data_IF_296791594179
#
_entry.id   IF_296791594179
#
_cell.length_a   1.000
_cell.length_b   1.000
_cell.length_c   1.000
_cell.angle_alpha   90.00
_cell.angle_beta   90.00
_cell.angle_gamma   90.00
#
_symmetry.space_group_name_H-M   'P 1'
#
loop_
_entity.id
_entity.type
_entity.pdbx_description
1 polymer ?
#
# COMPACT_ATOMS: atom_id res chain seq x y z
N UNK A 1 -17.27 24.34 -36.32
CA UNK A 1 -17.66 24.90 -37.63
C UNK A 1 -16.78 24.23 -38.97
N UNK A 2 -17.04 22.31 -38.86
CA UNK A 2 -16.02 21.77 -40.03
C UNK A 2 -16.89 21.85 -41.33
N UNK A 3 -16.07 22.45 -42.32
CA UNK A 3 -16.49 21.99 -43.73
C UNK A 3 -16.03 20.76 -44.15
N UNK A 4 -17.26 20.14 -44.77
CA UNK A 4 -16.38 18.63 -45.58
C UNK A 4 -16.85 18.85 -46.72
N UNK A 5 -15.53 19.10 -47.74
CA UNK A 5 -15.55 19.29 -48.85
C UNK A 5 -15.79 17.81 -49.58
N UNK A 6 -17.00 18.15 -50.78
CA UNK A 6 -16.93 16.78 -51.17
C UNK A 6 -16.20 17.15 -52.54
N UNK A 7 -15.52 16.17 -53.05
CA UNK A 7 -14.80 15.97 -54.89
C UNK A 7 -15.56 14.41 -55.03
N UNK A 8 -16.60 14.77 -56.30
CA UNK A 8 -16.89 13.59 -57.02
C UNK A 8 -15.84 13.80 -58.44
N UNK A 9 -15.30 12.44 -58.26
CA UNK A 9 -14.54 12.09 -59.60
C UNK A 9 -15.83 10.71 -59.95
N UNK A 10 -15.69 11.54 -61.23
CA UNK A 10 -16.82 10.47 -62.32
C UNK A 10 -15.46 10.46 -63.62
N UNK A 11 -15.38 8.67 -63.43
CA UNK A 11 -14.34 8.26 -64.63
C UNK A 11 -15.32 7.49 -65.38
N UNK A 12 -15.31 8.29 -66.85
CA UNK A 12 -16.05 7.23 -68.15
C UNK A 12 -15.06 6.79 -68.61
N UNK A 13 -15.20 5.50 -68.79
CA UNK A 13 -14.96 4.25 -69.49
C UNK A 13 -15.73 4.11 -70.45
N UNK A 14 -15.20 4.39 -71.83
CA UNK A 14 -15.86 4.20 -73.76
C UNK A 14 -14.96 2.99 -74.13
N UNK A 15 -16.12 1.47 -74.31
CA UNK A 15 -15.26 0.60 -74.67
C UNK A 15 -16.18 0.47 -75.68
N UNK A 16 -15.93 1.09 -77.31
CA UNK A 16 -16.45 0.62 -78.46
C UNK A 16 -16.57 -0.63 -78.99
N UNK A 17 -18.44 -0.94 -79.00
CA UNK A 17 -18.58 -2.52 -80.18
C UNK A 17 -20.02 -2.15 -80.55
N UNK A 18 -19.74 -2.75 -81.97
CA UNK A 18 -20.75 -2.07 -83.05
C UNK A 18 -21.64 -3.30 -82.88
N UNK A 19 -22.65 -2.31 -82.93
CA UNK A 19 -24.33 -2.19 -83.24
C UNK A 19 -24.89 -3.65 -82.78
N UNK A 20 -25.63 -3.34 -82.12
CA UNK A 20 -27.20 -3.26 -81.86
C UNK A 20 -27.49 -3.53 -80.39
N UNK A 21 -28.46 -2.24 -80.18
CA UNK A 21 -29.24 -2.20 -78.70
C UNK A 21 -28.30 -1.99 -77.85
N UNK A 22 -28.32 -0.39 -77.71
CA UNK A 22 -27.42 0.45 -76.17
C UNK A 22 -28.45 0.14 -75.30
N UNK A 23 -27.62 -0.74 -74.71
CA UNK A 23 -27.97 -0.71 -72.78
C UNK A 23 -27.06 0.28 -71.87
N UNK A 24 -27.41 1.91 -71.84
CA UNK A 24 -26.90 2.38 -71.00
C UNK A 24 -26.57 1.98 -69.40
N UNK A 25 -26.10 0.67 -69.21
CA UNK A 25 -26.36 0.56 -67.32
C UNK A 25 -24.49 1.60 -67.14
N UNK A 26 -25.63 2.46 -66.21
CA UNK A 26 -25.38 3.22 -64.89
C UNK A 26 -24.97 2.54 -63.80
N UNK A 27 -23.58 2.20 -64.05
CA UNK A 27 -23.18 1.69 -62.52
C UNK A 27 -23.19 2.86 -61.29
N UNK A 28 -24.12 3.41 -60.81
CA UNK A 28 -23.63 3.90 -59.55
C UNK A 28 -22.76 3.73 -58.78
N UNK A 29 -21.32 3.49 -58.44
CA UNK A 29 -20.66 3.40 -57.60
C UNK A 29 -20.82 3.91 -56.35
N UNK A 30 -22.05 4.10 -55.42
CA UNK A 30 -21.90 4.98 -53.74
C UNK A 30 -20.86 3.79 -53.26
N UNK A 31 -19.73 4.97 -53.06
CA UNK A 31 -18.94 4.43 -51.81
C UNK A 31 -19.58 4.99 -50.34
N UNK A 32 -19.91 4.73 -49.73
CA UNK A 32 -20.53 4.73 -48.68
C UNK A 32 -19.37 4.99 -47.87
N UNK A 33 -18.71 6.30 -48.07
CA UNK A 33 -17.63 6.73 -46.91
C UNK A 33 -18.29 6.51 -45.66
N UNK A 34 -18.66 5.56 -44.74
CA UNK A 34 -18.97 5.43 -42.83
C UNK A 34 -18.25 6.62 -42.49
N UNK A 35 -18.16 7.76 -42.31
CA UNK A 35 -17.35 8.93 -41.41
C UNK A 35 -17.80 7.57 -40.13
N UNK A 36 -16.98 6.94 -39.16
CA UNK A 36 -16.10 6.91 -38.25
C UNK A 36 -16.67 8.07 -37.44
N UNK A 37 -17.59 8.36 -36.77
CA UNK A 37 -17.67 9.40 -35.76
C UNK A 37 -16.43 8.93 -34.81
N UNK A 38 -15.35 9.79 -34.69
CA UNK A 38 -14.33 9.55 -33.65
C UNK A 38 -14.77 9.21 -32.31
N UNK A 39 -14.45 7.69 -31.67
CA UNK A 39 -14.90 7.94 -30.75
C UNK A 39 -15.00 9.02 -29.53
N UNK A 40 -16.14 9.37 -28.93
CA UNK A 40 -15.74 10.49 -27.70
C UNK A 40 -14.85 10.31 -26.86
N UNK A 41 -14.00 10.92 -26.63
CA UNK A 41 -13.33 11.17 -25.81
C UNK A 41 -13.99 11.29 -24.26
N UNK A 42 -14.04 10.24 -23.59
CA UNK A 42 -14.60 10.47 -22.01
C UNK A 42 -13.65 9.44 -20.98
N UNK A 43 -14.43 9.71 -19.71
CA UNK A 43 -13.71 8.71 -18.82
C UNK A 43 -13.53 7.52 -19.19
N UNK A 44 -14.29 6.97 -19.60
CA UNK A 44 -14.90 5.53 -19.80
C UNK A 44 -14.11 4.94 -21.25
N UNK A 45 -13.71 6.18 -22.38
CA UNK A 45 -13.22 5.59 -23.15
C UNK A 45 -11.74 5.51 -23.08
N UNK A 46 -10.82 6.31 -21.47
CA UNK A 46 -9.93 6.70 -21.84
C UNK A 46 -9.71 5.36 -20.52
N UNK A 47 -10.46 5.11 -19.70
CA UNK A 47 -10.36 3.57 -18.70
C UNK A 47 -9.94 2.41 -19.48
N UNK A 48 -10.92 1.94 -20.61
CA UNK A 48 -10.77 0.70 -21.89
C UNK A 48 -9.34 1.01 -22.50
N UNK A 49 -8.64 2.25 -23.02
CA UNK A 49 -7.59 2.50 -23.76
C UNK A 49 -6.69 2.20 -22.64
N UNK A 50 -6.43 2.60 -21.18
CA UNK A 50 -5.71 2.13 -20.27
C UNK A 50 -5.59 0.60 -19.95
N UNK A 51 -6.67 -0.19 -20.05
CA UNK A 51 -6.83 -1.44 -19.92
C UNK A 51 -6.34 -2.35 -20.88
N UNK A 52 -6.83 -1.83 -22.09
CA UNK A 52 -6.27 -2.68 -23.14
C UNK A 52 -5.00 -2.66 -23.49
N UNK A 53 -4.14 -1.33 -23.09
CA UNK A 53 -2.95 -1.36 -23.24
C UNK A 53 -2.07 -2.09 -22.18
N UNK A 54 -2.61 -2.03 -21.03
CA UNK A 54 -1.76 -2.71 -19.96
C UNK A 54 -1.75 -4.06 -19.95
N UNK A 55 -3.19 -4.95 -20.73
CA UNK A 55 -3.06 -6.52 -20.83
C UNK A 55 -2.20 -6.75 -21.77
N UNK A 56 -1.67 -5.68 -22.80
CA UNK A 56 -0.53 -6.52 -23.55
C UNK A 56 1.08 -6.30 -23.15
N UNK A 57 1.04 -5.61 -21.71
CA UNK A 57 2.06 -5.37 -21.39
C UNK A 57 2.49 -6.75 -20.54
N UNK A 58 3.65 -7.44 -20.89
CA UNK A 58 3.88 -8.56 -20.15
C UNK A 58 5.24 -8.39 -19.50
N UNK A 59 5.84 -7.54 -19.54
CA UNK A 59 7.29 -7.30 -19.00
C UNK A 59 7.43 -5.74 -18.69
N UNK A 60 7.92 -5.15 -18.18
CA UNK A 60 8.03 -3.70 -17.50
C UNK A 60 8.94 -3.23 -16.88
N UNK A 61 10.15 -2.41 -17.30
CA UNK A 61 11.20 -1.64 -16.33
C UNK A 61 10.86 -0.19 -15.92
N UNK A 62 10.97 0.49 -15.43
CA UNK A 62 11.08 1.68 -15.37
C UNK A 62 11.69 2.39 -14.34
N UNK A 63 12.25 3.49 -13.71
CA UNK A 63 12.50 4.04 -13.20
C UNK A 63 11.22 5.24 -12.23
N UNK A 64 11.17 5.15 -11.01
CA UNK A 64 10.11 5.78 -10.17
C UNK A 64 10.71 6.83 -9.48
N UNK A 65 10.17 8.02 -9.17
CA UNK A 65 10.38 8.95 -8.27
C UNK A 65 9.23 8.97 -7.51
N UNK A 66 9.39 8.35 -5.87
CA UNK A 66 7.90 8.74 -4.92
C UNK A 66 8.20 9.57 -4.38
N UNK A 67 7.21 10.40 -3.77
CA UNK A 67 7.16 11.77 -2.71
C UNK A 67 5.65 11.70 -1.83
N UNK A 68 5.74 11.45 -0.47
CA UNK A 68 5.25 11.03 0.39
C UNK A 68 5.19 12.10 1.23
N UNK A 69 4.01 12.92 1.69
CA UNK A 69 3.76 13.79 3.07
C UNK A 69 3.63 12.76 4.27
N UNK A 70 4.13 12.76 5.23
CA UNK A 70 3.97 12.18 6.55
C UNK A 70 3.14 12.91 7.78
N UNK A 71 2.49 12.74 8.31
CA UNK A 71 1.41 12.89 9.29
C UNK A 71 2.00 13.74 10.99
N UNK A 72 3.43 13.25 11.19
CA UNK A 72 3.60 13.99 12.26
C UNK A 72 4.31 15.27 12.35
N UNK A 73 4.94 15.42 11.30
CA UNK A 73 5.88 16.83 11.42
C UNK A 73 6.07 17.39 9.81
N UNK A 74 5.19 16.97 8.96
CA UNK A 74 4.65 17.41 7.62
C UNK A 74 6.47 16.87 6.94
N UNK A 75 7.04 15.85 7.22
CA UNK A 75 8.47 15.24 6.74
C UNK A 75 7.83 14.90 4.96
N UNK A 76 8.99 15.14 4.45
CA UNK A 76 8.48 14.48 2.77
C UNK A 76 9.57 13.81 2.87
N UNK A 77 9.03 12.41 2.31
CA UNK A 77 9.87 11.25 1.85
C UNK A 77 10.39 11.72 0.39
N UNK A 78 11.24 11.37 -0.38
CA UNK A 78 11.39 11.94 -1.64
C UNK A 78 12.61 10.56 -2.31
N UNK A 79 12.23 9.71 -2.90
CA UNK A 79 13.16 8.49 -3.06
C UNK A 79 13.37 8.25 -4.74
N UNK A 80 14.12 7.88 -5.49
CA UNK A 80 14.16 7.23 -6.03
C UNK A 80 14.76 5.87 -6.30
N UNK A 81 14.55 5.13 -7.43
CA UNK A 81 14.49 3.80 -7.54
C UNK A 81 14.28 2.83 -8.66
N UNK A 82 14.14 1.73 -9.20
CA UNK A 82 14.24 1.20 -10.30
C UNK A 82 13.30 -0.06 -10.11
N UNK A 83 11.99 -0.39 -11.01
CA UNK A 83 11.64 -1.49 -10.62
C UNK A 83 11.85 -2.48 -11.69
N UNK A 84 11.45 -3.28 -12.20
CA UNK A 84 10.89 -4.18 -12.94
C UNK A 84 10.20 -5.60 -12.17
N UNK A 85 9.27 -5.71 -13.25
CA UNK A 85 7.99 -6.25 -13.17
C UNK A 85 7.32 -7.41 -14.51
N UNK A 86 7.29 -8.65 -14.05
CA UNK A 86 6.83 -9.37 -14.96
C UNK A 86 5.21 -10.20 -14.63
N UNK A 87 4.27 -9.94 -15.35
CA UNK A 87 3.06 -10.63 -15.18
C UNK A 87 3.70 -12.28 -15.22
N UNK A 88 3.13 -12.57 -14.11
CA UNK A 88 3.00 -13.87 -13.87
C UNK A 88 1.45 -14.50 -13.42
N UNK A 89 0.72 -15.23 -14.35
CA UNK A 89 -0.71 -15.92 -14.45
C UNK A 89 -1.28 -16.67 -13.31
N UNK A 90 -0.32 -17.10 -12.68
CA UNK A 90 0.35 -18.38 -11.89
C UNK A 90 -0.15 -17.39 -10.70
N UNK A 91 0.44 -16.37 -10.00
CA UNK A 91 0.53 -15.71 -9.23
C UNK A 91 -0.52 -14.98 -8.88
N UNK A 92 -1.02 -15.74 -7.31
CA UNK A 92 -2.25 -15.56 -6.67
C UNK A 92 -2.48 -14.12 -5.62
N UNK A 93 -1.03 -13.68 -5.46
CA UNK A 93 -1.18 -12.94 -4.38
C UNK A 93 -0.56 -11.22 -5.43
N UNK A 94 -0.03 -10.69 -6.70
CA UNK A 94 -0.06 -9.75 -7.11
C UNK A 94 0.21 -10.13 -8.25
N UNK A 95 -0.32 -11.50 -8.86
CA UNK A 95 -0.54 -11.30 -10.57
C UNK A 95 1.07 -11.20 -11.30
N UNK A 96 2.15 -10.88 -10.61
CA UNK A 96 3.18 -10.42 -11.22
C UNK A 96 4.40 -11.15 -10.42
N UNK A 97 5.64 -10.96 -10.72
CA UNK A 97 7.02 -11.04 -10.10
C UNK A 97 7.62 -9.60 -10.09
N UNK A 98 8.43 -9.15 -9.48
CA UNK A 98 9.06 -7.77 -9.65
C UNK A 98 10.63 -7.89 -8.78
N UNK A 99 11.64 -7.66 -9.41
CA UNK A 99 12.37 -7.07 -9.07
C UNK A 99 12.18 -5.58 -8.77
N UNK A 100 13.02 -5.10 -7.45
CA UNK A 100 13.07 -3.49 -7.15
C UNK A 100 14.06 -2.88 -6.12
N UNK A 101 14.60 -1.99 -6.32
CA UNK A 101 15.95 -1.06 -6.26
C UNK A 101 15.75 0.86 -5.33
N UNK A 102 15.63 0.77 -3.89
CA UNK A 102 15.71 2.53 -4.08
C UNK A 102 16.90 2.88 -4.00
N UNK A 103 17.65 3.95 -4.61
CA UNK A 103 18.68 4.28 -4.67
C UNK A 103 19.68 4.75 -3.51
N UNK A 104 18.48 5.02 -2.49
CA UNK A 104 19.63 5.73 -1.16
C UNK A 104 19.83 4.38 -0.45
N UNK A 105 19.39 3.12 -0.63
CA UNK A 105 19.45 2.26 0.42
C UNK A 105 20.24 0.97 -0.66
N UNK A 106 21.60 -0.10 -0.33
CA UNK A 106 22.22 -1.27 -0.59
C UNK A 106 21.79 -2.35 -1.08
N UNK A 107 20.40 -2.42 -0.63
CA UNK A 107 19.65 -3.43 -0.90
C UNK A 107 18.53 -3.61 -1.85
N UNK A 108 18.40 -5.09 -2.40
CA UNK A 108 17.81 -4.95 -3.78
C UNK A 108 16.95 -6.00 -3.09
N UNK A 109 15.79 -6.13 -4.01
CA UNK A 109 14.27 -6.96 -3.53
C UNK A 109 13.74 -7.83 -4.79
N UNK A 110 13.95 -9.15 -4.33
CA UNK A 110 12.62 -10.28 -5.53
C UNK A 110 11.70 -10.54 -4.96
N UNK A 111 10.43 -10.64 -5.51
CA UNK A 111 9.81 -11.45 -5.43
C UNK A 111 9.23 -12.20 -6.83
N UNK A 112 9.17 -13.35 -6.63
CA UNK A 112 8.71 -14.33 -7.38
C UNK A 112 8.14 -15.59 -7.22
N UNK A 113 7.09 -16.42 -7.72
CA UNK A 113 6.56 -17.13 -7.65
C UNK A 113 5.89 -17.11 -6.28
N UNK A 114 5.41 -16.31 -5.11
CA UNK A 114 4.98 -16.22 -3.51
C UNK A 114 6.37 -16.18 -2.89
N UNK A 115 8.00 -16.03 -3.22
CA UNK A 115 8.71 -15.62 -2.11
C UNK A 115 9.61 -14.52 -2.70
N UNK A 116 9.89 -14.20 -1.35
CA UNK A 116 10.70 -12.82 -1.51
C UNK A 116 11.78 -13.21 -0.55
N UNK A 117 13.01 -12.54 -1.75
CA UNK A 117 14.27 -12.18 -1.64
C UNK A 117 14.73 -10.30 -1.00
N UNK A 118 15.26 -10.73 0.33
CA UNK A 118 16.19 -9.39 0.07
C UNK A 118 17.68 -9.78 0.22
N UNK A 119 18.69 -8.75 -0.99
CA UNK A 119 20.02 -8.82 -1.06
C UNK A 119 20.31 -8.07 -0.85
N UNK A 120 21.62 -8.12 0.26
CA UNK A 120 22.71 -8.13 0.32
C UNK A 120 24.10 -8.24 -0.63
N UNK A 121 23.83 -7.28 -1.95
CA UNK A 121 25.30 -7.52 -2.93
C UNK A 121 26.79 -8.02 -2.54
N UNK A 122 27.05 -6.68 -1.19
CA UNK A 122 28.41 -6.88 -0.66
C UNK A 122 28.52 -7.62 0.10
N UNK A 123 27.82 -8.98 0.72
CA UNK A 123 28.07 -9.81 1.86
C UNK A 123 28.08 -11.00 1.02
N UNK A 124 27.34 -10.65 -0.71
CA UNK A 124 26.87 -12.32 -1.51
C UNK A 124 26.58 -12.83 -0.73
N UNK A 125 24.84 -12.16 -0.56
CA UNK A 125 23.83 -12.91 1.01
C UNK A 125 22.72 -12.69 0.75
N UNK A 126 21.56 -12.89 0.96
CA UNK A 126 20.33 -13.09 0.68
C UNK A 126 19.24 -13.43 1.91
N UNK A 127 18.20 -12.99 2.64
CA UNK A 127 17.29 -13.44 3.41
C UNK A 127 16.02 -13.62 2.68
N UNK A 128 14.93 -15.02 2.96
CA UNK A 128 14.15 -14.86 2.38
C UNK A 128 12.97 -14.27 3.27
N UNK A 129 11.58 -13.47 2.69
CA UNK A 129 10.72 -13.09 3.08
C UNK A 129 9.83 -14.25 3.47
N UNK A 130 8.79 -14.06 4.77
CA UNK A 130 8.11 -15.08 4.52
C UNK A 130 6.90 -14.98 4.30
N UNK A 131 6.52 -13.87 3.91
CA UNK A 131 5.40 -13.12 3.90
C UNK A 131 5.56 -12.15 2.21
N UNK A 132 4.44 -12.44 1.56
CA UNK A 132 4.70 -11.45 0.34
C UNK A 132 4.51 -9.81 0.80
N UNK A 133 3.19 -9.51 1.41
CA UNK A 133 2.80 -8.65 1.77
C UNK A 133 4.01 -7.78 2.11
N UNK A 134 4.77 -7.96 3.43
CA UNK A 134 6.05 -7.46 3.81
C UNK A 134 6.98 -6.79 3.09
N UNK A 135 6.82 -7.82 2.06
CA UNK A 135 8.07 -6.95 0.87
C UNK A 135 7.63 -6.01 0.15
N UNK A 136 6.11 -5.59 0.13
CA UNK A 136 5.97 -4.01 -0.97
C UNK A 136 6.54 -2.99 0.16
N UNK A 137 6.45 -3.14 1.59
CA UNK A 137 6.79 -1.85 2.87
C UNK A 137 8.59 -2.35 2.17
N UNK A 138 9.27 -2.81 1.97
CA UNK A 138 10.29 -3.05 1.66
C UNK A 138 10.44 -1.63 1.03
N UNK A 139 12.44 -0.73 1.14
CA UNK A 139 12.60 0.09 -0.11
C UNK A 139 12.26 -0.22 -1.27
N UNK A 140 12.64 -1.74 -1.80
CA UNK A 140 12.74 -1.70 -3.56
C UNK A 140 10.90 -2.35 -3.15
N UNK A 141 10.15 -2.76 -2.69
CA UNK A 141 8.96 -2.98 -2.56
C UNK A 141 8.11 -1.64 -2.76
N UNK A 142 8.33 -0.64 -2.25
CA UNK A 142 8.11 0.86 -2.38
C UNK A 142 8.16 1.26 -3.76
N UNK A 143 9.08 0.76 -4.80
CA UNK A 143 9.38 0.79 -6.17
C UNK A 143 8.34 0.95 -7.01
N UNK A 144 7.77 -0.64 -6.34
CA UNK A 144 6.60 -0.94 -7.74
C UNK A 144 5.13 -0.24 -6.97
N UNK A 145 4.73 0.01 -8.05
CA UNK A 145 3.38 0.49 -8.14
C UNK A 145 2.38 -0.14 -8.23
N UNK A 146 1.27 -0.87 -7.55
CA UNK A 146 0.30 -1.45 -7.68
C UNK A 146 -0.97 -1.02 -9.05
N UNK A 147 -0.77 0.28 -8.84
CA UNK A 147 -1.76 0.57 -10.09
C UNK A 147 -1.55 0.71 -11.60
N UNK A 148 -0.15 0.48 -11.72
CA UNK A 148 0.80 0.80 -13.27
C UNK A 148 -0.19 -0.21 -13.95
N UNK A 149 -0.63 -1.36 -13.25
CA UNK A 149 -1.26 -2.50 -14.62
C UNK A 149 -3.04 -2.55 -14.42
N UNK A 150 -3.74 -1.58 -13.61
CA UNK A 150 -4.63 -1.74 -13.32
C UNK A 150 -5.38 -0.59 -12.40
N UNK A 151 -6.12 0.39 -13.06
CA UNK A 151 -7.04 1.25 -12.31
C UNK A 151 -7.83 0.52 -11.10
N UNK A 152 -7.97 1.93 -10.04
CA UNK A 152 -8.91 1.52 -9.26
C UNK A 152 -10.49 1.27 -10.04
N UNK A 153 -11.28 0.11 -9.37
CA UNK A 153 -12.48 -0.66 -9.58
C UNK A 153 -13.64 -0.17 -8.74
N UNK A 154 -13.47 0.17 -7.52
CA UNK A 154 -14.41 0.98 -6.57
C UNK A 154 -13.67 2.16 -6.18
N UNK A 155 -14.91 3.23 -6.53
CA UNK A 155 -14.75 4.22 -6.56
C UNK A 155 -16.45 5.03 -6.41
N UNK A 156 -15.89 6.02 -5.99
CA UNK A 156 -17.56 6.85 -6.00
C UNK A 156 -17.80 8.21 -7.31
N UNK A 157 -16.70 8.43 -7.61
CA UNK A 157 -17.08 9.15 -8.90
C UNK A 157 -15.37 9.07 -9.77
N UNK A 158 -15.58 9.08 -11.27
CA UNK A 158 -14.68 9.34 -11.81
C UNK A 158 -14.73 10.49 -12.79
N UNK A 159 -14.09 11.68 -13.36
CA UNK A 159 -14.16 12.41 -14.00
C UNK A 159 -12.38 12.62 -14.58
N UNK A 160 -12.36 13.07 -16.06
CA UNK A 160 -11.93 13.52 -17.12
C UNK A 160 -11.36 14.98 -17.49
N UNK A 161 -10.31 15.07 -17.17
CA UNK A 161 -9.64 16.64 -17.63
C UNK A 161 -8.43 15.85 -18.97
N UNK A 162 -7.84 16.83 -19.52
CA UNK A 162 -6.78 17.05 -20.11
C UNK A 162 -5.78 18.10 -20.47
N UNK A 163 -4.89 17.98 -20.80
CA UNK A 163 -3.53 18.99 -20.95
C UNK A 163 -3.22 18.65 -22.22
N UNK A 164 -2.34 19.40 -23.15
CA UNK A 164 -1.56 18.98 -24.53
C UNK A 164 -1.44 17.65 -24.70
N UNK A 165 -0.39 16.95 -23.73
CA UNK A 165 -0.01 15.83 -23.86
C UNK A 165 -0.59 14.71 -22.92
N UNK A 166 -1.65 14.70 -21.96
CA UNK A 166 -2.09 13.77 -21.06
C UNK A 166 -3.37 13.42 -20.38
N UNK A 167 -3.78 12.74 -20.48
CA UNK A 167 -5.22 12.56 -19.76
C UNK A 167 -5.17 12.38 -18.53
N UNK A 168 -6.22 13.43 -17.92
CA UNK A 168 -5.81 13.36 -16.28
C UNK A 168 -7.33 12.85 -15.69
N UNK A 169 -6.97 11.65 -15.45
CA UNK A 169 -8.55 10.25 -14.59
C UNK A 169 -8.22 10.85 -13.65
N UNK A 170 -9.46 11.53 -12.57
CA UNK A 170 -9.57 11.87 -11.17
C UNK A 170 -10.69 10.66 -10.47
N UNK A 171 -9.98 9.83 -9.79
CA UNK A 171 -10.80 8.94 -9.09
C UNK A 171 -11.41 9.81 -7.58
N UNK A 172 -12.46 9.56 -7.40
CA UNK A 172 -13.03 10.07 -5.69
C UNK A 172 -13.15 8.98 -5.58
N UNK A 173 -13.10 8.71 -3.81
CA UNK A 173 -13.50 7.61 -3.06
C UNK A 173 -13.92 7.70 -1.82
N UNK A 174 -15.32 6.80 -1.70
CA UNK A 174 -15.63 7.13 -0.36
C UNK A 174 -14.86 7.08 1.23
N UNK A 175 -15.18 7.65 1.96
CA UNK A 175 -14.15 7.90 2.87
C UNK A 175 -14.35 7.04 3.99
N UNK A 176 -13.52 6.61 4.51
CA UNK A 176 -12.88 5.11 5.12
C UNK A 176 -12.67 6.10 6.63
N UNK A 177 -13.94 5.30 7.00
CA UNK A 177 -14.02 5.13 8.99
C UNK A 177 -13.61 4.29 9.39
N UNK A 178 -12.72 3.51 8.97
CA UNK A 178 -12.00 2.60 9.77
C UNK A 178 -10.70 3.35 10.38
N UNK A 179 -10.02 4.17 9.34
CA UNK A 179 -8.46 4.80 9.99
C UNK A 179 -8.83 6.28 8.84
N UNK A 180 -10.12 6.83 9.43
CA UNK A 180 -10.32 8.42 9.52
C UNK A 180 -10.01 8.97 8.10
N UNK A 181 -10.10 8.45 7.15
CA UNK A 181 -9.70 8.89 6.10
C UNK A 181 -11.02 9.61 4.92
N UNK A 182 -10.70 11.06 4.76
CA UNK A 182 -11.68 11.63 3.38
C UNK A 182 -11.09 12.45 2.66
N UNK A 183 -12.10 12.68 1.91
CA UNK A 183 -11.26 14.05 0.58
C UNK A 183 -10.38 12.78 -0.42
N UNK A 184 -10.81 11.59 -0.13
CA UNK A 184 -10.04 10.82 -1.12
C UNK A 184 -9.69 11.02 -2.39
N UNK A 185 -8.81 10.93 -3.03
CA UNK A 185 -8.69 11.11 -4.70
C UNK A 185 -7.69 11.03 -4.96
N UNK A 186 -7.69 10.17 -5.84
CA UNK A 186 -6.46 9.24 -7.03
C UNK A 186 -6.28 9.77 -8.24
N UNK A 187 -5.50 10.63 -8.67
CA UNK A 187 -5.24 11.42 -10.10
C UNK A 187 -3.91 9.84 -11.03
N UNK A 188 -4.50 9.82 -11.96
CA UNK A 188 -3.59 9.30 -13.33
C UNK A 188 -3.56 9.93 -13.99
N UNK A 189 -2.14 10.74 -14.23
CA UNK A 189 -1.77 11.45 -15.55
C UNK A 189 -1.41 10.13 -16.41
N UNK A 190 -2.15 9.59 -17.29
CA UNK A 190 -1.82 9.03 -19.16
C UNK A 190 -1.34 10.00 -19.75
N UNK A 191 -0.62 9.23 -20.51
CA UNK A 191 -0.02 9.94 -21.85
C UNK A 191 -0.91 9.90 -22.70
N UNK A 192 -1.20 10.42 -23.99
CA UNK A 192 -2.14 10.29 -24.77
C UNK A 192 -1.35 9.13 -26.10
N UNK A 193 -0.52 8.79 -26.15
CA UNK A 193 0.50 8.24 -27.00
C UNK A 193 -0.02 6.36 -26.99
N UNK A 194 0.38 6.13 -25.20
CA UNK A 194 0.17 4.87 -25.01
C UNK A 194 -0.63 4.56 -23.84
N UNK A 195 -1.18 5.92 -22.97
CA UNK A 195 -1.97 5.45 -22.36
C UNK A 195 -1.47 5.06 -20.94
N UNK A 196 0.41 5.18 -20.81
CA UNK A 196 0.64 4.52 -20.00
C UNK A 196 0.81 5.92 -18.86
N UNK A 197 0.60 5.44 -17.48
CA UNK A 197 0.87 6.61 -16.56
C UNK A 197 2.42 7.40 -16.51
N UNK A 198 2.12 8.33 -16.66
CA UNK A 198 3.62 9.30 -16.35
C UNK A 198 3.48 9.78 -14.43
N UNK A 199 2.31 9.92 -14.50
CA UNK A 199 2.50 10.16 -12.69
C UNK A 199 1.04 9.70 -12.06
N UNK A 200 1.06 9.54 -10.81
CA UNK A 200 -0.35 8.43 -10.51
C UNK A 200 0.12 9.59 -8.87
N UNK A 201 -0.81 10.13 -8.43
CA UNK A 201 -1.21 11.17 -7.24
C UNK A 201 -2.21 10.90 -6.19
N UNK A 202 -2.10 10.22 -5.14
CA UNK A 202 -2.69 10.06 -4.22
C UNK A 202 -3.20 10.96 -2.92
N UNK A 203 -3.94 11.55 -2.79
CA UNK A 203 -4.45 12.47 -1.91
C UNK A 203 -5.36 12.14 -0.90
N UNK A 204 -5.63 12.49 0.27
CA UNK A 204 -6.46 12.39 1.21
C UNK A 204 -6.08 13.12 2.43
N UNK A 205 -7.54 13.49 3.49
CA UNK A 205 -7.31 14.21 4.79
C UNK A 205 -7.16 12.74 5.68
N UNK A 206 -6.47 13.37 6.98
CA UNK A 206 -6.29 12.46 7.91
C UNK A 206 -6.22 13.07 8.73
N UNK A 207 -7.17 12.67 9.84
CA UNK A 207 -7.54 13.14 11.40
C UNK A 207 -7.00 15.23 11.04
N UNK A 208 -8.26 15.94 10.35
CA UNK A 208 -7.36 17.22 9.48
C UNK A 208 -6.02 17.41 8.69
N UNK A 209 -5.55 16.56 8.99
CA UNK A 209 -3.79 17.15 7.83
C UNK A 209 -4.50 16.76 6.46
N UNK A 210 -3.72 17.42 5.58
CA UNK A 210 -4.20 16.54 4.15
C UNK A 210 -2.46 15.90 3.58
N UNK A 211 -2.66 14.97 3.22
CA UNK A 211 -1.68 13.59 2.88
C UNK A 211 -1.66 13.77 1.61
N UNK A 212 -0.15 13.70 1.10
CA UNK A 212 -0.06 13.38 -0.66
C UNK A 212 0.77 12.04 -0.52
N UNK A 213 0.67 11.05 -1.85
CA UNK A 213 1.86 10.19 -1.84
C UNK A 213 1.90 10.90 -3.91
N UNK A 214 3.00 11.01 -3.88
CA UNK A 214 3.18 10.96 -5.81
C UNK A 214 4.37 10.22 -6.22
N UNK A 215 3.73 9.35 -7.28
CA UNK A 215 4.94 8.33 -7.90
C UNK A 215 4.92 8.56 -9.30
N UNK A 216 6.13 9.34 -9.72
CA UNK A 216 6.40 9.78 -11.40
C UNK A 216 7.38 8.71 -12.08
N UNK A 217 7.03 8.34 -13.00
CA UNK A 217 7.20 7.47 -13.92
C UNK A 217 8.48 7.69 -15.19
N UNK A 218 9.46 7.56 -15.31
CA UNK A 218 11.05 7.57 -16.29
C UNK A 218 11.49 6.60 -17.10
N UNK A 219 11.59 6.41 -17.59
CA UNK A 219 12.50 5.66 -18.51
C UNK A 219 12.18 4.19 -18.93
N UNK A 220 10.68 4.34 -18.94
CA UNK A 220 10.03 3.40 -19.18
C UNK A 220 10.12 2.67 -20.28
N UNK A 221 10.65 0.79 -20.16
CA UNK A 221 10.52 -0.34 -21.31
C UNK A 221 9.50 -1.04 -20.77
N UNK A 222 9.20 -1.39 -22.32
CA UNK A 222 7.88 -2.46 -22.55
C UNK A 222 8.34 -3.38 -23.27
N UNK A 223 7.78 -4.58 -22.90
CA UNK A 223 8.11 -5.97 -23.37
C UNK A 223 9.44 -6.35 -23.84
N UNK A 224 9.29 -6.48 -25.26
CA UNK A 224 11.00 -6.67 -26.05
C UNK A 224 11.96 -5.05 -25.63
N UNK A 225 11.51 -4.43 -24.97
CA UNK A 225 12.48 -3.55 -24.78
C UNK A 225 13.29 -3.55 -23.05
N UNK A 226 12.60 -4.49 -22.67
CA UNK A 226 13.06 -4.61 -21.21
C UNK A 226 14.73 -5.37 -21.49
N UNK A 227 15.21 -4.79 -20.61
CA UNK A 227 16.81 -5.58 -21.18
C UNK A 227 16.90 -6.61 -19.81
N UNK A 228 16.55 -6.88 -19.00
CA UNK A 228 16.44 -7.83 -17.91
C UNK A 228 15.37 -8.52 -17.66
N UNK A 229 15.56 -9.70 -16.80
CA UNK A 229 14.62 -10.70 -16.28
C UNK A 229 14.54 -11.12 -14.93
N UNK A 230 13.32 -11.05 -13.96
CA UNK A 230 13.48 -11.83 -13.15
C UNK A 230 14.42 -12.94 -12.75
N UNK A 231 14.86 -13.53 -13.92
CA UNK A 231 15.36 -15.01 -14.03
C UNK A 231 17.21 -14.61 -13.74
N UNK A 232 17.52 -13.57 -14.62
CA UNK A 232 18.80 -13.37 -14.65
C UNK A 232 19.10 -12.22 -13.51
N UNK A 233 18.66 -12.05 -12.52
CA UNK A 233 18.60 -11.05 -11.41
C UNK A 233 18.82 -12.36 -10.42
N UNK A 234 17.96 -13.44 -10.75
CA UNK A 234 18.24 -14.59 -9.63
C UNK A 234 19.45 -15.29 -10.14
N UNK A 235 19.63 -15.56 -11.13
CA UNK A 235 21.09 -16.24 -11.64
C UNK A 235 22.02 -15.70 -10.81
N UNK A 236 22.08 -14.09 -10.61
CA UNK A 236 23.42 -13.78 -10.29
C UNK A 236 23.48 -14.23 -8.68
N UNK A 237 21.91 -14.18 -7.92
CA UNK A 237 22.10 -14.82 -6.90
C UNK A 237 22.34 -16.21 -6.33
N UNK A 238 22.44 -16.92 -7.57
CA UNK A 238 22.70 -18.50 -7.29
C UNK A 238 23.76 -18.89 -6.36
N UNK A 239 24.76 -18.67 -5.71
CA UNK A 239 25.98 -19.04 -5.29
C UNK A 239 25.68 -17.96 -4.27
N UNK A 240 24.79 -17.36 -4.07
CA UNK A 240 24.63 -16.00 -2.56
C UNK A 240 24.80 -16.93 -1.14
N UNK A 241 25.13 -16.68 0.07
CA UNK A 241 24.50 -17.61 1.64
C UNK A 241 23.20 -16.90 1.44
N UNK A 242 22.48 -18.01 2.78
CA UNK A 242 21.20 -17.79 2.88
C UNK A 242 21.22 -17.39 4.66
N UNK A 243 20.89 -16.25 4.54
CA UNK A 243 21.46 -15.45 5.71
C UNK A 243 19.84 -15.83 6.34
N UNK A 244 19.80 -16.93 7.16
CA UNK A 244 18.56 -17.25 8.26
C UNK A 244 18.14 -15.99 9.31
N UNK A 245 16.94 -16.03 9.27
CA UNK A 245 16.12 -14.98 10.14
C UNK A 245 16.15 -15.40 11.54
N UNK A 246 17.23 -14.09 11.96
CA UNK A 246 17.54 -13.95 13.27
C UNK A 246 16.66 -13.90 14.26
N UNK A 247 15.96 -14.97 15.14
CA UNK A 247 15.28 -15.29 16.11
C UNK A 247 15.41 -13.60 16.75
N UNK A 248 13.70 -13.29 16.73
CA UNK A 248 13.72 -11.82 17.48
C UNK A 248 13.76 -11.89 18.79
N UNK A 249 14.95 -11.45 19.15
CA UNK A 249 15.35 -11.27 20.69
C UNK A 249 13.83 -11.01 21.56
N UNK A 250 13.67 -11.51 22.74
CA UNK A 250 12.70 -11.26 23.39
C UNK A 250 13.01 -9.81 23.77
N UNK A 251 12.13 -9.21 24.29
CA UNK A 251 12.47 -7.99 25.33
C UNK A 251 13.47 -8.44 26.43
N UNK A 252 14.19 -7.51 27.12
CA UNK A 252 15.18 -7.25 28.01
C UNK A 252 14.04 -7.30 29.42
N UNK A 253 12.96 -6.97 29.36
CA UNK A 253 12.32 -7.06 30.38
C UNK A 253 11.48 -8.96 30.80
N UNK A 254 11.62 -9.40 29.55
CA UNK A 254 10.89 -11.04 30.07
C UNK A 254 11.62 -11.51 31.15
N UNK A 255 10.58 -12.43 31.86
CA UNK A 255 10.70 -12.42 33.01
C UNK A 255 11.46 -12.39 34.35
N UNK A 256 11.12 -10.49 33.98
CA UNK A 256 11.96 -9.76 35.07
C UNK A 256 10.60 -8.96 35.35
N UNK A 257 10.98 -8.00 36.24
CA UNK A 257 10.12 -6.49 36.91
C UNK A 257 9.75 -5.44 36.07
N UNK A 258 8.44 -5.41 35.85
CA UNK A 258 8.25 -4.20 35.13
C UNK A 258 8.85 -2.69 35.61
N UNK A 259 9.41 -1.98 35.17
CA UNK A 259 9.85 -0.97 35.96
C UNK A 259 8.85 0.16 36.49
N UNK A 260 8.65 0.66 37.26
CA UNK A 260 7.97 1.42 38.38
C UNK A 260 7.19 2.46 36.81
N UNK A 261 6.03 2.33 36.55
CA UNK A 261 5.89 3.22 35.70
C UNK A 261 4.59 4.41 36.27
N UNK A 262 4.99 6.12 36.14
CA UNK A 262 3.93 6.66 36.63
C UNK A 262 3.45 7.25 35.36
N UNK A 263 2.75 7.68 34.91
CA UNK A 263 2.67 8.43 33.28
C UNK A 263 1.47 9.02 33.22
N UNK A 264 1.08 10.13 32.53
CA UNK A 264 0.13 11.19 32.76
C UNK A 264 -0.91 10.31 31.61
N UNK A 265 -2.03 10.45 32.48
CA UNK A 265 -3.48 10.10 31.13
C UNK A 265 -3.27 10.43 30.36
N UNK A 266 -3.79 9.90 29.05
CA UNK A 266 -4.05 10.85 27.86
C UNK A 266 -5.01 11.75 27.59
N UNK A 267 -6.00 11.26 28.28
CA UNK A 267 -7.36 12.41 28.22
C UNK A 267 -7.43 13.55 29.58
N UNK A 268 -6.26 13.46 30.36
CA UNK A 268 -6.08 14.46 31.32
C UNK A 268 -4.88 14.24 31.55
N UNK A 269 -3.81 15.27 30.95
CA UNK A 269 -2.22 15.07 30.91
C UNK A 269 -2.13 15.98 32.57
N UNK A 270 -2.80 15.77 32.92
CA UNK A 270 -2.73 16.77 34.79
C UNK A 270 -2.88 15.67 35.55
N UNK A 271 -3.48 14.58 35.08
CA UNK A 271 -3.53 13.43 36.01
C UNK A 271 -2.47 12.19 35.67
N UNK A 272 -1.79 11.81 36.47
CA UNK A 272 -0.67 10.90 36.91
C UNK A 272 -1.16 9.37 36.82
N UNK A 273 -0.96 8.36 36.51
CA UNK A 273 -1.63 7.26 36.58
C UNK A 273 -0.15 6.47 36.94
N UNK A 274 -0.18 6.08 38.29
CA UNK A 274 0.61 4.73 38.64
C UNK A 274 -0.16 3.40 38.43
N UNK A 275 0.73 2.72 36.76
CA UNK A 275 0.76 1.48 36.58
C UNK A 275 0.46 0.56 37.84
N UNK A 276 -0.52 -0.52 38.25
CA UNK A 276 -0.78 -1.12 39.32
C UNK A 276 -0.99 -2.03 39.42
N UNK A 277 -0.10 -3.18 39.45
CA UNK A 277 0.03 -4.49 38.84
C UNK A 277 -0.71 -5.69 40.18
N UNK A 278 -1.85 -5.20 40.48
CA UNK A 278 -2.82 -5.87 41.54
C UNK A 278 -3.71 -7.11 40.38
N UNK A 279 -3.52 -6.62 39.44
CA UNK A 279 -4.45 -7.52 38.16
C UNK A 279 -3.13 -8.03 36.97
N UNK A 280 -3.49 -9.08 36.37
CA UNK A 280 -2.58 -9.41 35.29
C UNK A 280 -3.12 -8.05 34.00
N UNK A 281 -1.71 -7.35 33.73
CA UNK A 281 -2.18 -6.35 32.73
C UNK A 281 -1.40 -6.83 31.46
N UNK A 282 -1.97 -6.11 30.59
CA UNK A 282 -1.62 -6.18 28.85
C UNK A 282 -1.16 -4.50 28.76
N UNK A 283 0.27 -4.30 28.61
CA UNK A 283 0.86 -3.25 28.02
C UNK A 283 0.80 -3.05 26.57
N UNK A 284 -0.08 -2.16 25.98
CA UNK A 284 -0.20 -2.14 24.19
C UNK A 284 0.09 -0.57 23.88
N UNK A 285 2.03 -0.39 23.31
CA UNK A 285 2.56 0.36 23.03
C UNK A 285 1.89 0.76 20.84
N UNK A 286 1.46 1.72 21.09
CA UNK A 286 0.47 2.23 19.86
C UNK A 286 0.63 3.94 19.55
N UNK A 287 0.21 3.70 18.26
CA UNK A 287 0.62 5.27 17.56
C UNK A 287 0.08 5.29 16.64
N UNK A 288 -0.90 6.65 16.30
CA UNK A 288 -1.93 7.30 15.69
C UNK A 288 -1.58 6.79 14.09
N UNK A 289 -0.15 7.31 13.68
CA UNK A 289 0.34 6.61 12.32
C UNK A 289 -0.32 5.25 12.23
N UNK A 290 0.00 4.60 13.18
CA UNK A 290 -0.16 2.81 13.40
C UNK A 290 -1.18 2.09 12.71
N UNK A 291 -1.34 1.57 11.05
CA UNK A 291 -2.75 1.27 10.73
C UNK A 291 -2.87 -0.08 11.36
N UNK A 292 -1.90 -1.43 11.86
CA UNK A 292 -2.33 -2.27 12.51
C UNK A 292 -2.52 -1.77 14.11
N UNK A 293 -2.72 -0.98 14.91
CA UNK A 293 -2.78 -0.52 15.87
C UNK A 293 -4.45 -0.42 15.80
N UNK A 294 -4.42 0.62 15.21
CA UNK A 294 -6.07 0.96 14.72
C UNK A 294 -6.86 -0.17 14.53
N UNK A 295 -6.88 -0.97 13.70
CA UNK A 295 -6.73 -2.21 13.43
C UNK A 295 -6.84 -3.52 14.36
N UNK A 296 -6.56 -3.29 15.56
CA UNK A 296 -6.54 -4.41 16.75
C UNK A 296 -7.35 -3.62 17.79
N UNK A 297 -7.67 -2.51 17.63
CA UNK A 297 -8.14 -2.03 18.75
C UNK A 297 -9.83 -2.57 19.59
N UNK A 298 -10.59 -2.96 18.40
CA UNK A 298 -11.92 -3.97 18.85
C UNK A 298 -11.76 -5.44 19.63
N UNK A 299 -10.72 -5.69 19.02
CA UNK A 299 -9.79 -6.79 19.49
C UNK A 299 -9.31 -6.92 21.19
N UNK A 300 -8.70 -5.70 21.06
CA UNK A 300 -8.05 -5.15 22.27
C UNK A 300 -9.23 -4.98 23.20
N UNK A 301 -10.18 -4.46 22.90
CA UNK A 301 -11.39 -3.73 23.81
C UNK A 301 -12.25 -5.28 23.88
N UNK A 302 -12.38 -6.26 23.23
CA UNK A 302 -12.52 -7.60 23.46
C UNK A 302 -12.42 -7.71 24.17
N UNK A 303 -10.71 -8.19 24.64
CA UNK A 303 -10.60 -9.16 26.01
C UNK A 303 -10.57 -8.26 26.95
N UNK A 304 -10.65 -6.82 27.38
CA UNK A 304 -10.88 -6.45 28.07
C UNK A 304 -12.46 -6.32 28.99
N UNK A 305 -13.35 -6.66 27.89
CA UNK A 305 -14.77 -7.42 28.37
C UNK A 305 -15.27 -8.20 28.91
N UNK A 306 -13.96 -9.04 27.77
CA UNK A 306 -14.21 -10.43 28.79
C UNK A 306 -13.28 -10.95 29.64
N UNK A 307 -12.28 -10.21 30.18
CA UNK A 307 -11.43 -10.79 31.64
C UNK A 307 -11.23 -9.02 32.13
N UNK A 308 -12.61 -8.75 32.90
CA UNK A 308 -12.90 -7.22 33.20
C UNK A 308 -12.27 -7.30 34.44
N UNK A 309 -12.30 -8.68 35.22
CA UNK A 309 -12.27 -8.49 36.71
C UNK A 309 -10.95 -8.89 36.62
N UNK A 310 -10.29 -9.63 36.50
CA UNK A 310 -8.82 -10.37 35.74
C UNK A 310 -7.76 -9.54 35.65
N UNK A 311 -8.12 -8.59 34.18
CA UNK A 311 -7.25 -7.89 33.66
C UNK A 311 -7.34 -6.91 33.13
N UNK A 312 -6.24 -6.01 33.79
CA UNK A 312 -6.24 -4.62 33.13
C UNK A 312 -5.38 -4.27 31.92
N UNK A 313 -5.93 -3.46 31.06
CA UNK A 313 -5.69 -3.29 29.53
C UNK A 313 -4.67 -1.65 29.65
N UNK A 314 -3.65 -0.94 29.35
CA UNK A 314 -3.31 -0.22 29.46
C UNK A 314 -2.54 0.01 27.90
N UNK A 315 -2.90 1.98 26.96
CA UNK A 315 -2.12 1.62 26.35
C UNK A 315 -1.18 2.68 26.16
N UNK A 316 -0.26 2.81 25.26
CA UNK A 316 0.80 3.55 25.40
C UNK A 316 0.76 3.95 24.74
N UNK A 317 0.89 5.89 24.26
CA UNK A 317 1.13 6.50 23.06
C UNK A 317 2.24 7.29 23.18
N UNK A 318 3.22 7.66 22.28
CA UNK A 318 4.75 8.28 22.68
C UNK A 318 4.70 9.87 21.67
N UNK A 319 3.77 9.85 20.56
CA UNK A 319 3.85 10.60 19.92
C UNK A 319 1.96 11.40 19.34
N UNK A 320 2.01 12.38 18.77
CA UNK A 320 0.71 13.23 18.37
C UNK A 320 -0.64 13.41 19.24
N UNK A 321 -0.23 13.36 20.61
CA UNK A 321 -1.28 13.46 21.73
C UNK A 321 -2.15 13.84 21.34
N UNK A 322 -2.09 15.07 20.60
CA UNK A 322 -3.45 15.58 19.96
C UNK A 322 -4.58 15.20 19.68
N UNK A 323 -3.98 13.74 18.09
CA UNK A 323 -4.59 13.19 17.63
C UNK A 323 -4.67 11.71 18.14
N UNK A 324 -3.97 11.58 18.89
CA UNK A 324 -4.62 10.54 19.82
C UNK A 324 -5.65 10.45 20.54
N UNK A 325 -5.69 11.78 21.20
CA UNK A 325 -6.90 11.50 21.82
C UNK A 325 -8.53 11.76 21.00
N UNK A 326 -8.10 12.30 19.98
CA UNK A 326 -9.23 12.49 18.76
C UNK A 326 -9.78 11.01 18.61
N UNK A 327 -8.55 10.18 18.28
CA UNK A 327 -8.71 8.82 17.50
C UNK A 327 -9.66 8.22 18.96
N UNK A 328 -9.07 8.35 20.33
CA UNK A 328 -9.71 7.09 21.03
C UNK A 328 -10.96 7.59 21.47
N UNK A 329 -11.04 8.90 21.69
CA UNK A 329 -12.84 9.54 21.65
C UNK A 329 -13.45 8.64 20.34
N UNK A 330 -12.86 9.18 19.62
CA UNK A 330 -13.46 8.74 18.25
C UNK A 330 -13.48 7.62 17.52
N UNK A 331 -13.15 6.34 18.07
CA UNK A 331 -12.95 4.77 18.25
C UNK A 331 -14.00 4.37 19.50
N UNK A 332 -14.30 5.00 20.50
CA UNK A 332 -14.90 4.67 21.43
C UNK A 332 -14.04 4.18 22.37
N UNK A 333 -12.90 3.91 22.77
CA UNK A 333 -11.78 3.84 23.12
C UNK A 333 -11.90 3.73 24.83
N UNK A 334 -12.55 2.60 25.23
CA UNK A 334 -12.33 2.60 26.68
C UNK A 334 -11.03 1.85 27.81
N UNK A 335 -10.18 0.99 27.43
CA UNK A 335 -9.13 1.12 28.40
C UNK A 335 -7.84 2.30 28.33
N UNK A 336 -7.73 2.42 29.79
CA UNK A 336 -6.83 3.50 29.89
C UNK A 336 -5.29 3.08 29.39
N UNK A 337 -5.39 5.05 28.21
CA UNK A 337 -4.36 5.13 27.65
C UNK A 337 -3.69 6.10 28.47
N UNK A 338 -2.03 6.29 28.22
CA UNK A 338 -1.20 7.17 29.08
C UNK A 338 -0.24 7.44 28.06
N UNK A 339 0.37 9.07 28.37
CA UNK A 339 1.11 9.42 27.36
C UNK A 339 2.66 8.88 27.59
N UNK A 340 3.61 8.07 26.64
CA UNK A 340 4.50 7.69 27.02
C UNK A 340 5.77 8.64 26.31
N UNK A 341 7.30 8.44 26.08
CA UNK A 341 8.22 8.64 25.08
C UNK A 341 9.11 7.95 24.55
N UNK A 342 9.75 8.49 23.80
CA UNK A 342 10.86 7.62 23.11
C UNK A 342 12.10 7.00 24.34
N UNK A 343 12.20 7.03 25.33
CA UNK A 343 13.11 6.79 26.21
C UNK A 343 12.26 5.75 26.92
N UNK A 344 11.10 5.51 27.30
CA UNK A 344 10.49 4.73 27.56
C UNK A 344 10.36 3.59 26.63
N UNK A 345 10.05 3.67 25.53
CA UNK A 345 10.02 2.64 23.76
C UNK A 345 11.73 2.47 24.02
N UNK A 346 12.52 2.73 24.49
CA UNK A 346 13.84 2.19 24.12
C UNK A 346 14.16 1.39 25.50
N UNK A 347 14.02 1.75 26.56
CA UNK A 347 13.14 0.83 27.83
C UNK A 347 12.88 -0.20 27.68
N UNK A 348 11.77 -0.31 26.84
CA UNK A 348 10.98 -1.42 26.70
C UNK A 348 11.23 -2.11 25.43
N UNK A 349 12.03 -1.73 25.09
CA UNK A 349 13.07 -1.85 23.22
C UNK A 349 11.89 -2.11 22.56
N UNK A 350 10.91 -1.30 22.35
CA UNK A 350 9.98 -0.77 21.47
C UNK A 350 10.74 -0.63 20.10
N UNK A 351 10.27 -1.17 19.29
CA UNK A 351 10.61 -1.10 17.77
C UNK A 351 10.07 -0.58 16.46
N UNK A 352 8.44 -1.66 16.66
CA UNK A 352 7.44 -1.84 15.61
C UNK A 352 6.39 -1.90 16.78
N UNK A 353 5.43 -1.21 16.04
CA UNK A 353 4.13 -0.96 16.39
C UNK A 353 2.85 -2.27 15.91
N UNK A 354 1.74 -2.37 16.68
CA UNK A 354 1.84 -2.54 18.12
C UNK A 354 3.21 -3.43 18.66
N UNK A 355 3.28 -2.94 19.86
CA UNK A 355 4.21 -4.07 20.67
C UNK A 355 3.13 -4.32 22.16
N UNK A 356 3.24 -5.47 22.63
CA UNK A 356 2.35 -5.54 23.76
C UNK A 356 3.48 -6.56 24.61
N UNK A 357 2.87 -6.50 25.97
CA UNK A 357 3.68 -6.89 27.09
C UNK A 357 2.52 -6.95 28.20
N UNK A 358 2.68 -8.61 28.36
CA UNK A 358 1.89 -9.20 29.83
C UNK A 358 2.71 -9.74 30.88
N UNK A 359 2.20 -8.62 31.73
CA UNK A 359 2.59 -8.77 32.94
C UNK A 359 1.81 -9.68 34.12
N UNK A 360 2.12 -9.98 34.81
CA UNK A 360 1.61 -10.33 36.10
C UNK A 360 0.88 -10.03 36.82
N UNK A 361 0.17 -10.59 38.49
CA UNK A 361 0.04 -10.02 39.37
C UNK A 361 0.76 -9.48 40.45
N UNK A 362 2.12 -9.69 40.27
CA UNK A 362 3.34 -9.66 40.90
C UNK A 362 4.71 -8.42 40.24
N UNK A 363 3.58 -8.29 39.24
CA UNK A 363 4.29 -6.98 38.14
C UNK A 363 5.68 -7.63 37.43
N UNK A 364 5.51 -8.91 36.99
CA UNK A 364 6.94 -9.69 36.54
C UNK A 364 6.23 -10.02 34.78
N UNK A 365 7.05 -9.56 33.74
CA UNK A 365 6.66 -9.49 32.41
C UNK A 365 6.63 -10.83 31.66
N UNK A 366 5.78 -11.60 31.72
CA UNK A 366 5.14 -13.10 31.23
C UNK A 366 5.58 -13.23 29.57
N UNK A 367 5.37 -12.15 29.02
CA UNK A 367 5.49 -12.41 27.87
C UNK A 367 5.31 -11.11 27.16
N UNK A 368 5.92 -11.10 25.36
CA UNK A 368 5.83 -10.12 24.32
C UNK A 368 5.47 -10.40 23.69
N UNK A 369 5.04 -9.55 22.57
CA UNK A 369 4.30 -9.77 21.63
C UNK A 369 4.74 -8.81 20.33
N UNK A 370 4.62 -9.14 19.10
CA UNK A 370 5.02 -7.92 17.85
C UNK A 370 3.89 -7.98 17.63
N UNK A 371 3.02 -7.13 17.50
CA UNK A 371 1.79 -7.28 16.45
C UNK A 371 0.55 -8.06 17.17
N UNK A 372 -1.09 -7.83 17.58
CA UNK A 372 -1.90 -8.80 17.49
C UNK A 372 -2.05 -9.61 17.26
N UNK A 373 -1.92 -11.06 18.42
CA UNK A 373 -2.24 -12.18 17.80
C UNK A 373 -3.50 -13.12 18.54
N UNK A 374 -3.92 -14.36 17.98
CA UNK A 374 -4.44 -14.95 19.28
C UNK A 374 -4.12 -15.93 20.34
N UNK A 375 -2.73 -15.73 20.10
CA UNK A 375 -1.85 -16.38 21.13
C UNK A 375 -2.06 -15.32 22.65
N UNK A 376 -1.49 -13.77 22.51
CA UNK A 376 -2.39 -13.58 23.34
C UNK A 376 -3.57 -13.71 24.53
N UNK A 377 -4.96 -13.80 24.01
CA UNK A 377 -5.92 -14.20 24.74
C UNK A 377 -5.59 -15.88 24.94
N UNK A 378 -4.91 -17.26 24.48
CA UNK A 378 -4.06 -17.91 24.92
C UNK A 378 -3.64 -17.95 26.15
N UNK A 379 -2.59 -17.00 26.74
CA UNK A 379 -1.55 -16.91 27.36
C UNK A 379 -2.41 -16.19 28.21
N UNK A 380 -3.34 -14.98 28.43
CA UNK A 380 -3.71 -14.73 29.39
C UNK A 380 -5.05 -15.66 30.25
N UNK A 381 -5.64 -16.34 29.21
CA UNK A 381 -6.78 -17.69 29.60
C UNK A 381 -5.20 -18.07 30.44
N UNK A 382 -4.20 -18.93 30.52
CA UNK A 382 -3.48 -20.02 31.01
C UNK A 382 -2.72 -19.07 32.32
N UNK A 383 -2.41 -17.67 32.42
CA UNK A 383 -1.92 -17.21 33.23
C UNK A 383 -3.32 -16.81 34.36
N UNK A 384 -4.60 -16.45 34.28
CA UNK A 384 -5.52 -16.59 34.90
C UNK A 384 -6.02 -17.92 35.71
N UNK A 385 -5.73 -18.68 34.87
CA UNK A 385 -6.03 -20.37 35.25
C UNK A 385 -5.11 -20.64 36.28
N UNK A 386 -3.84 -20.27 36.11
CA UNK A 386 -2.06 -20.59 37.13
C UNK A 386 -2.58 -19.65 38.43
N UNK A 387 -3.11 -18.61 38.09
CA UNK A 387 -3.50 -17.42 39.59
C UNK A 387 -4.49 -18.30 40.47
N UNK A 388 -6.02 -18.89 39.50
CA UNK A 388 -6.68 -19.28 40.79
C UNK A 388 -6.22 -20.63 41.42
N UNK A 389 -5.24 -21.49 41.35
CA UNK A 389 -4.71 -22.94 41.61
C UNK A 389 -3.83 -22.57 42.74
N UNK A 390 -3.12 -21.08 42.77
CA UNK A 390 -2.10 -20.37 43.89
C UNK A 390 -2.79 -20.23 45.02
N UNK A 391 -3.99 -19.80 45.33
CA UNK A 391 -4.91 -19.37 45.69
C UNK A 391 -5.37 -20.43 46.49
#
# INVERSE_FOLDING_TARGET
>A
MYFCSYTVVVQYSLKYIRMKKIFIILSVVVLFYSCKEEPKVDAKYVIAKFQENADKINALEYRMQRIDTFDQDGAVFNNTGFALIEKDKNDKVFGFSFYGKRDDVPEEYIYDAGKGFEIFRADKSYKTYPGQFGLIGTPGGQMVHANIFKLDSIYKNVSLSETENAYLLTFEFENDTVYYLSEKKKIFQLNKTDFFPDLIKYTYTRLGKKLVSISKFSDVKINEKVTHSIKDFKQEIHDYSVVLPKKRKPSKLLLKPLPELELPDLLDQNKLVKVNNNKLTLIEFWEVWCAPCIASFPRVENLKNQFSTELNIIGIVSEDYENAVKLVKKKGITFQNLVGNSDLEKEFGVRSWPRYFLVDNRGIVQKDYYGFSSQIEKDIKKLIANQNVAR
#
